data_IF_781187849300
#
_entry.id   IF_781187849300
#
_cell.length_a   1.000
_cell.length_b   1.000
_cell.length_c   1.000
_cell.angle_alpha   90.00
_cell.angle_beta   90.00
_cell.angle_gamma   90.00
#
_symmetry.space_group_name_H-M   'P 1'
#
loop_
_entity.id
_entity.type
_entity.pdbx_description
1 polymer ?
#
# COMPACT_ATOMS: atom_id res chain seq x y z
N UNK A 1 14.43 31.82 11.37
CA UNK A 1 14.42 32.43 12.27
C UNK A 1 13.29 33.02 13.58
N UNK A 2 12.08 33.20 12.84
CA UNK A 2 10.50 33.31 13.69
C UNK A 2 10.82 32.48 14.52
N UNK A 3 11.09 30.89 14.16
CA UNK A 3 10.84 29.74 14.65
C UNK A 3 11.48 29.67 15.86
N UNK A 4 13.00 29.75 15.69
CA UNK A 4 13.47 29.97 16.77
C UNK A 4 13.49 30.76 18.29
N UNK A 5 12.48 31.82 17.91
CA UNK A 5 11.63 32.83 18.68
C UNK A 5 10.34 32.15 19.74
N UNK A 6 9.84 31.24 19.01
CA UNK A 6 9.09 30.57 19.32
C UNK A 6 7.41 30.75 18.87
N UNK A 7 7.66 31.57 17.89
CA UNK A 7 6.57 32.31 16.78
C UNK A 7 6.42 30.98 15.82
N UNK A 8 5.00 30.70 15.95
CA UNK A 8 4.31 29.59 15.17
C UNK A 8 2.91 30.26 14.71
N UNK A 9 3.47 30.50 13.23
CA UNK A 9 2.27 31.12 12.45
C UNK A 9 0.91 29.80 12.08
N UNK A 10 1.31 28.97 12.71
CA UNK A 10 0.36 27.62 12.98
C UNK A 10 -0.47 27.13 14.55
N UNK A 11 -1.24 27.69 14.42
CA UNK A 11 -2.39 27.31 16.18
C UNK A 11 -2.95 25.95 16.14
N UNK A 12 -3.14 25.31 17.27
CA UNK A 12 -3.76 24.71 17.40
C UNK A 12 -5.19 24.71 16.84
N UNK A 13 -6.02 25.88 17.08
CA UNK A 13 -7.16 25.79 16.31
C UNK A 13 -7.06 25.36 14.81
N UNK A 14 -6.20 26.11 14.13
CA UNK A 14 -5.51 25.73 12.43
C UNK A 14 -5.64 24.41 12.10
N UNK A 15 -4.78 24.00 13.35
CA UNK A 15 -4.73 22.37 12.94
C UNK A 15 -5.78 21.50 12.88
N UNK A 16 -6.92 22.27 14.22
CA UNK A 16 -8.39 21.31 14.39
C UNK A 16 -8.45 21.58 13.13
N UNK A 17 -9.08 22.61 12.62
CA UNK A 17 -9.45 22.72 11.41
C UNK A 17 -9.27 22.30 9.96
N UNK A 18 -7.70 22.17 9.92
CA UNK A 18 -7.58 21.28 8.66
C UNK A 18 -8.16 20.55 8.29
N UNK A 19 -8.54 20.00 7.42
CA UNK A 19 -9.05 19.04 6.43
C UNK A 19 -8.07 18.53 5.45
N UNK A 20 -7.19 17.73 5.43
CA UNK A 20 -6.54 17.27 4.05
C UNK A 20 -7.25 17.41 3.03
N UNK A 21 -6.93 17.60 1.63
CA UNK A 21 -7.89 17.39 0.50
C UNK A 21 -7.51 16.02 0.24
N UNK A 22 -6.25 15.14 0.48
CA UNK A 22 -6.01 14.08 -0.18
C UNK A 22 -5.63 13.13 1.35
N UNK A 23 -6.46 12.02 1.18
CA UNK A 23 -6.02 11.35 2.01
C UNK A 23 -5.31 10.24 1.99
N UNK A 24 -4.53 9.69 3.32
CA UNK A 24 -3.49 8.40 2.65
C UNK A 24 -3.07 8.00 4.22
N UNK A 25 -2.83 6.41 3.75
CA UNK A 25 -2.70 5.93 4.76
C UNK A 25 -0.98 5.19 4.19
N UNK A 26 -0.61 5.36 5.39
CA UNK A 26 1.36 4.57 4.69
C UNK A 26 2.10 4.14 5.67
N UNK A 27 2.53 3.27 5.58
CA UNK A 27 3.54 2.62 6.79
C UNK A 27 5.13 2.77 6.26
N UNK A 28 5.92 2.91 6.68
CA UNK A 28 7.72 3.12 6.27
C UNK A 28 8.56 2.20 7.03
N UNK A 29 9.65 1.08 6.49
CA UNK A 29 10.06 0.81 7.38
C UNK A 29 11.54 0.64 7.17
N UNK A 30 12.52 0.81 8.14
CA UNK A 30 14.05 0.95 7.90
C UNK A 30 14.40 0.04 8.37
N UNK A 31 15.17 -0.74 7.41
CA UNK A 31 15.72 -2.77 8.39
C UNK A 31 16.97 -1.85 8.97
N UNK A 32 16.59 -3.12 9.68
CA UNK A 32 17.88 -3.32 10.68
C UNK A 32 19.31 -3.83 9.99
N UNK A 33 19.27 -4.51 9.43
CA UNK A 33 20.26 -5.04 8.50
C UNK A 33 19.41 -4.67 6.56
N UNK A 34 20.53 -5.16 5.78
CA UNK A 34 20.40 -5.31 4.71
C UNK A 34 19.40 -6.76 4.17
N UNK A 35 18.51 -6.81 3.83
CA UNK A 35 17.59 -8.03 3.00
C UNK A 35 17.58 -8.28 1.71
N UNK A 36 17.68 -10.13 1.48
CA UNK A 36 17.34 -10.26 0.43
C UNK A 36 16.04 -9.85 -0.17
N UNK A 37 15.86 -10.19 -1.50
CA UNK A 37 14.35 -9.65 -2.40
C UNK A 37 13.28 -10.41 -1.31
N UNK A 38 13.55 -12.08 -0.72
CA UNK A 38 12.49 -12.75 -0.39
C UNK A 38 12.07 -11.90 1.19
N UNK A 39 13.64 -11.60 1.94
CA UNK A 39 12.85 -11.22 3.29
C UNK A 39 12.16 -9.98 3.35
N UNK A 40 12.64 -9.16 1.94
CA UNK A 40 11.73 -7.85 1.97
C UNK A 40 10.28 -7.97 1.31
N UNK A 41 10.03 -9.14 0.54
CA UNK A 41 9.12 -9.55 0.21
C UNK A 41 7.98 -9.72 1.81
N UNK A 42 8.65 -10.38 2.24
CA UNK A 42 7.33 -10.82 3.94
C UNK A 42 7.60 -9.28 4.17
N UNK A 43 8.18 -8.86 4.79
CA UNK A 43 7.93 -7.64 5.21
C UNK A 43 7.26 -6.67 4.63
N UNK A 44 7.08 -5.96 2.81
CA UNK A 44 6.33 -5.61 2.49
C UNK A 44 4.68 -6.25 2.51
N UNK A 45 4.60 -7.69 2.76
CA UNK A 45 3.12 -8.19 2.57
C UNK A 45 2.49 -8.35 4.02
N UNK A 46 3.75 -7.95 5.36
CA UNK A 46 3.25 -7.30 6.47
C UNK A 46 3.27 -6.27 6.73
N UNK A 47 3.19 -5.22 6.00
CA UNK A 47 2.55 -3.31 5.83
C UNK A 47 1.38 -3.98 4.97
N UNK A 48 1.29 -4.38 4.19
CA UNK A 48 -0.04 -4.28 3.47
C UNK A 48 -0.99 -5.36 4.52
N UNK A 49 -0.55 -5.87 4.82
CA UNK A 49 -1.80 -6.37 6.25
C UNK A 49 -2.13 -5.22 6.93
N UNK A 50 -1.05 -4.99 7.53
CA UNK A 50 -0.99 -3.39 8.62
C UNK A 50 -2.28 -2.59 7.83
N UNK A 51 -1.98 -1.99 6.32
CA UNK A 51 -2.67 -0.62 6.03
C UNK A 51 -3.99 -1.50 5.77
N UNK A 52 -4.30 -2.59 5.13
CA UNK A 52 -5.76 -3.40 5.26
C UNK A 52 -6.30 -2.90 6.49
N UNK A 53 -5.61 -3.76 7.43
CA UNK A 53 -6.16 -3.54 8.92
C UNK A 53 -6.97 -1.85 9.56
N UNK A 54 -5.64 -1.51 9.03
CA UNK A 54 -6.09 -0.22 9.82
C UNK A 54 -7.49 1.22 8.37
N UNK A 55 -7.22 0.85 7.15
CA UNK A 55 -8.40 1.19 6.54
C UNK A 55 -10.01 0.49 6.41
N UNK A 56 -10.04 -0.77 7.07
CA UNK A 56 -10.95 -1.56 7.67
C UNK A 56 -11.60 -0.89 8.85
N UNK A 57 -11.02 -0.73 10.00
CA UNK A 57 -10.84 -0.35 10.78
C UNK A 57 -11.30 1.27 10.90
N UNK A 58 -10.67 1.72 10.30
CA UNK A 58 -11.08 3.42 10.24
C UNK A 58 -12.45 3.35 8.67
N UNK A 59 -13.00 2.33 8.76
CA UNK A 59 -14.47 2.41 7.43
C UNK A 59 -13.72 3.36 6.31
N UNK A 60 -12.79 2.87 6.21
CA UNK A 60 -12.43 3.62 5.06
C UNK A 60 -11.54 2.29 3.95
N UNK A 61 -11.47 2.65 2.23
CA UNK A 61 -11.17 2.35 1.24
C UNK A 61 -10.33 2.75 0.29
N UNK A 62 -8.93 2.02 -0.40
CA UNK A 62 -8.36 2.83 -1.26
C UNK A 62 -8.52 1.87 -2.43
N UNK A 63 -8.43 2.85 -3.89
CA UNK A 63 -7.85 2.08 -4.76
C UNK A 63 -6.13 1.88 -5.65
N UNK A 64 -5.88 2.65 -5.15
CA UNK A 64 -3.87 2.92 -5.19
C UNK A 64 -2.83 2.64 -4.33
N UNK A 65 -1.96 1.87 -4.34
CA UNK A 65 -0.86 1.65 -3.62
C UNK A 65 0.43 2.10 -4.29
N UNK A 66 1.03 2.90 -3.52
CA UNK A 66 2.47 3.25 -4.06
C UNK A 66 3.20 2.22 -3.00
N UNK A 67 4.21 1.62 -3.82
CA UNK A 67 5.30 1.29 -3.43
C UNK A 67 6.67 1.49 -3.39
N UNK A 68 7.88 2.15 -2.76
CA UNK A 68 9.35 2.76 -2.67
C UNK A 68 10.37 1.57 -1.98
N UNK A 69 10.74 1.10 -2.33
CA UNK A 69 12.13 -0.09 -2.35
C UNK A 69 13.43 0.67 -2.50
N UNK A 70 13.69 0.89 -1.17
CA UNK A 70 15.36 1.49 -1.33
C UNK A 70 16.45 0.57 -1.10
N UNK A 71 17.49 0.97 -1.58
CA UNK A 71 18.28 -0.34 -1.33
C UNK A 71 19.76 0.28 -0.51
N UNK A 72 20.53 -0.60 0.04
CA UNK A 72 21.63 -0.29 0.42
C UNK A 72 22.76 0.16 -0.69
N UNK A 73 23.15 0.78 0.52
CA UNK A 73 24.59 1.20 -0.33
C UNK A 73 25.58 0.54 -0.29
N UNK A 74 25.74 -0.62 0.25
CA UNK A 74 26.96 -1.79 0.23
C UNK A 74 26.60 -2.82 -1.29
N UNK A 75 25.44 -2.15 -1.82
CA UNK A 75 25.32 -2.99 -2.98
C UNK A 75 26.37 -2.23 -4.33
N UNK A 76 26.95 -1.03 -3.70
CA UNK A 76 27.91 0.11 -4.43
C UNK A 76 28.98 -0.69 -3.74
N UNK A 77 29.49 -1.67 -3.27
CA UNK A 77 31.03 -1.85 -2.87
C UNK A 77 31.15 -3.24 -3.53
N UNK A 78 32.41 -3.37 -4.04
CA UNK A 78 32.92 -4.66 -4.35
C UNK A 78 32.32 -5.21 -5.70
N UNK A 79 31.06 -4.87 -6.47
CA UNK A 79 30.03 -5.22 -7.10
C UNK A 79 30.64 -4.13 -8.36
N UNK A 80 30.54 -4.31 -9.86
CA UNK A 80 30.49 -3.31 -10.71
C UNK A 80 28.61 -3.26 -10.67
N UNK A 81 28.01 -2.49 -9.83
CA UNK A 81 26.62 -1.73 -10.19
C UNK A 81 26.29 -0.97 -11.63
N UNK A 82 26.09 -1.63 -12.70
CA UNK A 82 25.96 -0.90 -13.82
C UNK A 82 24.42 -0.06 -13.55
N UNK A 83 24.17 -0.02 -12.81
CA UNK A 83 22.09 0.39 -12.55
C UNK A 83 22.34 2.02 -12.22
N UNK A 84 21.24 3.16 -12.13
CA UNK A 84 21.37 4.70 -11.64
C UNK A 84 21.48 4.53 -10.44
N UNK A 85 22.03 5.56 -9.91
CA UNK A 85 23.04 6.03 -8.88
C UNK A 85 22.21 7.32 -8.59
N UNK A 86 21.90 7.37 -7.07
CA UNK A 86 20.79 8.57 -6.75
C UNK A 86 21.97 8.97 -5.45
N UNK A 87 21.93 9.95 -4.87
CA UNK A 87 22.62 10.86 -3.61
C UNK A 87 21.46 10.85 -2.68
N UNK A 88 21.51 10.17 -1.88
CA UNK A 88 20.84 10.13 -0.39
C UNK A 88 20.79 11.08 0.08
N UNK A 89 19.49 12.15 1.51
CA UNK A 89 19.82 13.32 1.86
C UNK A 89 21.10 13.42 2.57
N UNK A 90 21.80 12.28 3.21
CA UNK A 90 22.99 12.81 3.94
C UNK A 90 24.31 13.61 2.55
N UNK A 91 23.73 13.57 1.27
CA UNK A 91 24.90 13.46 -0.01
C UNK A 91 25.82 11.84 0.00
N UNK A 92 24.93 10.80 0.46
CA UNK A 92 25.58 9.47 0.47
C UNK A 92 25.24 8.76 -1.21
N UNK A 93 25.94 8.27 -1.82
CA UNK A 93 25.65 7.30 -3.15
C UNK A 93 24.83 6.06 -2.46
N UNK A 94 23.85 6.17 -3.56
CA UNK A 94 22.97 4.46 -3.61
C UNK A 94 22.33 4.09 -4.82
N UNK A 95 22.62 3.13 -5.01
CA UNK A 95 21.10 2.75 -6.20
C UNK A 95 20.46 3.34 -5.71
N UNK A 96 19.88 3.55 -7.08
CA UNK A 96 18.16 4.08 -7.41
C UNK A 96 17.47 3.34 -7.05
N UNK A 97 16.34 4.08 -5.99
CA UNK A 97 15.13 2.89 -5.14
C UNK A 97 14.25 2.80 -6.57
N UNK A 98 13.53 1.72 -6.05
CA UNK A 98 12.33 1.12 -7.11
C UNK A 98 11.19 1.78 -6.52
N UNK A 99 10.55 2.47 -7.68
CA UNK A 99 8.93 2.94 -7.24
C UNK A 99 7.89 2.61 -8.29
N UNK A 100 6.61 2.20 -7.16
CA UNK A 100 5.94 1.70 -8.97
C UNK A 100 4.47 2.10 -7.69
N UNK A 101 3.30 1.91 -8.29
CA UNK A 101 2.10 2.18 -8.20
C UNK A 101 1.20 0.67 -9.08
N UNK A 102 0.24 0.75 -8.24
CA UNK A 102 -1.01 -0.17 -8.97
C UNK A 102 -2.33 0.10 -8.25
N UNK A 103 -2.93 0.76 -9.12
CA UNK A 103 -4.58 0.70 -9.35
C UNK A 103 -5.46 -0.39 -9.06
N UNK A 104 -6.42 -0.22 -8.04
CA UNK A 104 -7.33 -1.46 -8.41
C UNK A 104 -9.00 -1.07 -9.15
N UNK A 105 -9.40 -2.20 -9.72
CA UNK A 105 -10.82 -1.52 -10.41
C UNK A 105 -11.80 -0.46 -9.58
N UNK A 106 -11.76 -1.40 -8.33
CA UNK A 106 -12.70 -1.36 -7.36
C UNK A 106 -12.00 -0.57 -5.87
N UNK A 107 -12.64 0.39 -5.25
CA UNK A 107 -11.61 0.55 -4.01
C UNK A 107 -12.11 -0.39 -3.21
N UNK A 108 -11.14 -0.90 -2.23
CA UNK A 108 -11.24 -2.06 -1.12
C UNK A 108 -10.54 -1.76 0.15
N UNK A 109 -10.61 -2.43 1.03
CA UNK A 109 -10.13 -2.89 2.55
C UNK A 109 -9.99 -4.15 2.66
N UNK A 110 -10.01 -5.00 1.57
CA UNK A 110 -10.24 -6.24 1.84
C UNK A 110 -8.27 -6.67 1.96
N UNK A 111 -7.88 -7.61 2.83
CA UNK A 111 -7.00 -8.20 2.97
C UNK A 111 -6.89 -8.96 1.82
N UNK A 112 -7.34 -9.88 0.96
CA UNK A 112 -6.63 -10.58 -0.03
C UNK A 112 -6.38 -9.89 -1.26
N UNK A 113 -7.06 -8.55 -1.43
CA UNK A 113 -7.16 -7.87 -2.35
C UNK A 113 -6.09 -7.59 -2.74
N UNK A 114 -5.64 -6.74 -1.61
CA UNK A 114 -4.51 -5.64 -1.19
C UNK A 114 -3.28 -6.13 -1.14
N UNK A 115 -3.04 -7.43 -0.66
CA UNK A 115 -1.70 -8.64 -0.42
C UNK A 115 -1.64 -8.68 -1.74
N UNK A 116 -2.48 -9.61 -2.56
CA UNK A 116 -2.61 -9.89 -4.01
C UNK A 116 -1.64 -8.73 -4.71
N UNK A 117 -2.31 -7.27 -4.82
CA UNK A 117 -1.93 -6.41 -5.70
C UNK A 117 -0.69 -6.05 -5.14
N UNK A 118 -0.19 -5.55 -4.12
CA UNK A 118 1.03 -5.21 -3.56
C UNK A 118 1.97 -6.34 -4.00
N UNK A 119 1.73 -7.60 -3.97
CA UNK A 119 2.75 -8.53 -4.13
C UNK A 119 2.83 -8.72 -5.70
N UNK A 120 1.98 -8.37 -6.12
CA UNK A 120 2.25 -8.54 -8.22
C UNK A 120 3.13 -6.64 -8.12
N UNK A 121 2.82 -5.83 -7.56
CA UNK A 121 3.92 -4.61 -7.73
C UNK A 121 5.01 -4.77 -7.43
N UNK A 122 5.49 -5.39 -6.00
CA UNK A 122 6.62 -6.00 -5.61
C UNK A 122 7.28 -6.76 -6.80
N UNK A 123 7.05 -7.51 -7.01
CA UNK A 123 7.84 -8.40 -8.34
C UNK A 123 8.08 -7.88 -9.19
N UNK A 124 7.11 -6.91 -9.55
CA UNK A 124 7.46 -6.15 -11.14
C UNK A 124 8.58 -5.27 -10.87
N UNK A 125 8.57 -4.58 -9.42
CA UNK A 125 9.80 -3.33 -9.86
C UNK A 125 11.03 -3.46 -9.02
N UNK A 126 11.00 -4.70 -8.28
CA UNK A 126 12.30 -4.94 -7.65
C UNK A 126 13.38 -5.93 -8.64
N UNK A 127 14.12 -4.71 -8.39
CA UNK A 127 15.52 -5.69 -8.34
C UNK A 127 16.57 -6.69 -7.39
N UNK A 128 16.21 -8.09 -7.93
CA UNK A 128 16.23 -9.12 -7.39
C UNK A 128 17.78 -9.22 -7.05
N UNK A 129 18.59 -8.64 -7.25
CA UNK A 129 20.15 -8.89 -7.40
C UNK A 129 20.48 -8.11 -6.05
N UNK A 130 19.62 -6.81 -5.71
CA UNK A 130 20.37 -6.10 -4.73
C UNK A 130 19.69 -5.87 -3.20
N UNK A 131 20.56 -5.67 -2.50
CA UNK A 131 19.85 -5.65 -1.05
C UNK A 131 19.04 -4.28 -0.21
N UNK A 132 17.90 -4.69 0.40
CA UNK A 132 17.30 -3.70 0.57
C UNK A 132 17.46 -2.88 1.78
N UNK A 133 17.21 -1.95 1.74
CA UNK A 133 17.02 -0.99 3.22
C UNK A 133 15.99 -0.30 3.61
N UNK A 134 15.16 0.07 2.89
CA UNK A 134 14.08 0.71 3.31
C UNK A 134 13.12 0.34 2.60
N UNK A 135 11.36 -0.03 2.98
CA UNK A 135 10.31 0.10 2.28
C UNK A 135 9.64 1.11 2.65
N UNK A 136 8.84 1.30 1.72
CA UNK A 136 7.32 2.30 1.94
C UNK A 136 6.28 1.92 1.55
N UNK A 137 5.29 1.54 1.38
CA UNK A 137 3.89 1.31 1.07
C UNK A 137 2.94 2.74 2.03
N UNK A 138 2.16 2.88 0.48
CA UNK A 138 1.05 3.97 1.05
C UNK A 138 -0.07 3.62 0.39
N UNK A 139 -1.31 3.57 0.64
CA UNK A 139 -2.36 3.65 0.01
C UNK A 139 -2.77 5.16 -0.49
N UNK A 140 -3.10 5.41 -1.14
CA UNK A 140 -3.58 6.34 -1.94
C UNK A 140 -4.61 6.61 -1.79
N UNK A 141 -5.70 8.18 -2.69
CA UNK A 141 -7.09 7.98 -2.97
C UNK A 141 -7.81 7.42 -1.87
N UNK A 142 -7.78 7.44 -0.45
CA UNK A 142 -8.18 7.08 0.66
C UNK A 142 -9.79 7.21 0.77
N UNK A 143 -10.44 6.88 0.93
CA UNK A 143 -12.25 7.49 0.79
C UNK A 143 -13.04 6.67 1.80
N UNK A 144 -13.99 7.58 2.52
CA UNK A 144 -14.86 6.46 3.47
C UNK A 144 -15.37 5.15 2.48
N UNK A 145 -15.75 4.56 3.02
CA UNK A 145 -16.95 2.67 2.33
C UNK A 145 -18.25 3.07 2.23
N UNK A 146 -18.59 4.64 2.76
CA UNK A 146 -19.97 4.26 2.75
C UNK A 146 -20.73 4.91 1.34
N UNK A 147 -20.27 4.62 0.00
CA UNK A 147 -20.13 4.71 -0.92
C UNK A 147 -20.52 2.71 -1.39
N UNK A 148 -20.12 2.00 -0.53
CA UNK A 148 -20.29 0.38 -0.75
C UNK A 148 -21.16 -0.02 0.11
N UNK A 149 -21.96 0.36 0.71
CA UNK A 149 -23.04 -0.73 1.14
C UNK A 149 -23.76 -1.32 0.07
N UNK A 150 -24.03 -0.64 -1.30
CA UNK A 150 -24.79 -0.86 -2.57
C UNK A 150 -24.23 -2.47 -3.06
N UNK A 151 -22.63 -2.26 -2.92
CA UNK A 151 -22.19 -3.51 -3.59
C UNK A 151 -21.73 -4.77 -3.00
N UNK A 152 -22.18 -4.45 -1.04
CA UNK A 152 -21.93 -5.49 -0.16
C UNK A 152 -23.34 -6.24 -0.06
N UNK A 153 -24.49 -5.49 -0.39
CA UNK A 153 -25.51 -6.01 -0.69
C UNK A 153 -26.30 -6.57 -1.93
N UNK A 154 -25.62 -6.53 -2.97
CA UNK A 154 -25.02 -6.75 -4.52
C UNK A 154 -24.56 -8.10 -4.43
N UNK A 155 -23.83 -8.27 -3.25
CA UNK A 155 -22.89 -9.41 -3.48
C UNK A 155 -24.05 -11.01 -2.62
N UNK A 156 -24.48 -10.53 -1.87
CA UNK A 156 -25.61 -10.93 -0.60
C UNK A 156 -27.16 -11.26 -1.91
N UNK A 157 -27.13 -10.38 -2.58
CA UNK A 157 -29.17 -10.35 -3.41
C UNK A 157 -28.17 -11.68 -4.99
N UNK A 158 -26.69 -11.82 -5.05
CA UNK A 158 -26.43 -12.14 -6.17
C UNK A 158 -26.32 -13.93 -5.94
N UNK A 159 -26.29 -13.97 -4.65
CA UNK A 159 -26.21 -15.18 -3.65
C UNK A 159 -27.11 -15.75 -3.14
N UNK A 160 -28.80 -15.00 -3.14
CA UNK A 160 -30.08 -15.33 -3.02
C UNK A 160 -30.08 -15.67 -4.19
N UNK A 161 -30.68 -15.00 -5.47
CA UNK A 161 -30.40 -15.13 -6.96
C UNK A 161 -30.11 -16.40 -6.97
N UNK A 162 -28.84 -16.39 -7.00
CA UNK A 162 -28.45 -18.26 -7.68
C UNK A 162 -28.85 -19.08 -6.86
N UNK A 163 -28.96 -19.14 -5.05
CA UNK A 163 -29.56 -20.14 -4.29
C UNK A 163 -31.18 -20.32 -4.70
N UNK A 164 -31.92 -19.03 -4.96
CA UNK A 164 -33.00 -19.62 -6.18
C UNK A 164 -32.86 -20.01 -7.49
N UNK A 165 -31.96 -19.76 -8.03
CA UNK A 165 -31.96 -20.27 -9.49
C UNK A 165 -31.30 -22.22 -9.41
N UNK A 166 -31.03 -22.22 -8.78
CA UNK A 166 -30.12 -23.43 -8.22
C UNK A 166 -31.84 -24.59 -7.65
N UNK A 167 -32.35 -23.59 -6.12
CA UNK A 167 -32.86 -24.64 -5.95
C UNK A 167 -34.52 -24.77 -7.34
N UNK A 168 -34.90 -23.80 -8.01
CA UNK A 168 -35.75 -24.30 -9.41
C UNK A 168 -34.89 -25.25 -10.05
N UNK A 169 -34.15 -24.99 -10.70
CA UNK A 169 -33.26 -26.44 -11.18
C UNK A 169 -33.85 -27.58 -10.47
N UNK A 170 -33.19 -27.55 -9.40
CA UNK A 170 -33.56 -28.84 -8.67
C UNK A 170 -34.54 -29.47 -8.28
N UNK A 171 -35.69 -28.20 -8.52
CA UNK A 171 -37.98 -28.79 -8.87
C UNK A 171 -37.84 -29.24 -9.97
N UNK A 172 -36.92 -28.89 -11.21
CA UNK A 172 -37.58 -29.34 -12.33
C UNK A 172 -36.77 -30.56 -12.95
N UNK A 173 -35.82 -30.98 -12.32
CA UNK A 173 -35.40 -31.90 -12.09
C UNK A 173 -35.22 -33.27 -11.48
N UNK A 174 -36.84 -33.23 -10.70
CA UNK A 174 -37.46 -33.84 -9.90
C UNK A 174 -38.60 -33.88 -10.65
N UNK A 175 -39.24 -33.11 -11.44
CA UNK A 175 -40.63 -33.53 -12.40
C UNK A 175 -40.30 -34.17 -13.30
#
# INVERSE_FOLDING_TARGET
IDHAWGYEPCTIADIKVYKPEAKSIGSGQVLSTAYSSEKAKIVVLEMAEQIAFDLFEQKLVSKQFVLTIGYDRDNLQGQKYSGEVATDRYGRKIPKHAHGTINLDIPTSSLKEITTAVSSLYDRIIDKKLLIRRLTLTATKVMPKEGQVYQQLDLFTDYEALKKEQEKERRLQKS
#
